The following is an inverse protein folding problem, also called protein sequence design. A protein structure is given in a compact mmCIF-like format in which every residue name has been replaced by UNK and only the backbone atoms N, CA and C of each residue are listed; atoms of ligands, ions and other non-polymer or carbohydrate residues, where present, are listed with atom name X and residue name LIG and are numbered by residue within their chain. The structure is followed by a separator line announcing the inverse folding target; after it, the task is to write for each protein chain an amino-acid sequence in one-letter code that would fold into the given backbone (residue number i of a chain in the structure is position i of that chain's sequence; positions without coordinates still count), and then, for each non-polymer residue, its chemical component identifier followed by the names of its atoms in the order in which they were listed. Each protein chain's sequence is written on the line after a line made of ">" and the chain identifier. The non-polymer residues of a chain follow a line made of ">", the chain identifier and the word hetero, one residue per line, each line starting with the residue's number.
data_IF_266649260346
#
_entry.id   IF_266649260346
#
_cell.length_a   1.000
_cell.length_b   1.000
_cell.length_c   1.000
_cell.angle_alpha   90.00
_cell.angle_beta   90.00
_cell.angle_gamma   90.00
#
_symmetry.space_group_name_H-M   'P 1'
#
loop_
_entity.id
_entity.type
_entity.pdbx_description
1 polymer ?
#
# COMPACT_ATOMS: atom_id res chain seq x y z
N UNK A 1 -10.44 12.82 -11.12
CA UNK A 1 -11.44 12.31 -11.95
C UNK A 1 -11.25 10.45 -12.08
N UNK A 2 -12.31 10.14 -11.46
CA UNK A 2 -12.26 8.56 -11.51
C UNK A 2 -12.80 7.79 -13.08
N UNK A 3 -11.32 7.65 -13.43
CA UNK A 3 -11.21 6.77 -15.25
C UNK A 3 -13.14 6.15 -15.25
N UNK A 4 -13.62 6.45 -16.32
CA UNK A 4 -15.06 5.86 -16.57
C UNK A 4 -14.36 4.30 -16.96
N UNK A 5 -14.98 3.42 -16.33
CA UNK A 5 -14.61 1.86 -16.62
C UNK A 5 -15.71 1.50 -17.44
N UNK A 6 -14.85 0.58 -18.31
CA UNK A 6 -15.60 0.62 -19.97
C UNK A 6 -16.18 -0.99 -19.58
N UNK A 7 -16.39 -1.84 -18.83
CA UNK A 7 -16.67 -3.02 -18.33
C UNK A 7 -17.95 -3.19 -17.32
N UNK A 8 -19.09 -3.91 -17.54
CA UNK A 8 -19.55 -3.84 -16.23
C UNK A 8 -19.43 -4.91 -14.81
N UNK A 9 -19.56 -4.70 -14.02
CA UNK A 9 -19.55 -5.56 -12.27
C UNK A 9 -19.40 -6.74 -13.04
N UNK A 10 -20.44 -7.44 -13.68
CA UNK A 10 -20.03 -9.21 -14.17
C UNK A 10 -18.80 -9.03 -15.20
N UNK A 11 -18.96 -8.35 -16.09
CA UNK A 11 -17.68 -9.05 -16.77
C UNK A 11 -16.46 -8.04 -16.40
N UNK A 12 -16.29 -7.37 -15.35
CA UNK A 12 -15.33 -7.19 -14.66
C UNK A 12 -14.94 -8.47 -13.41
N UNK A 13 -15.82 -8.90 -12.72
CA UNK A 13 -15.22 -10.38 -12.13
C UNK A 13 -15.35 -11.54 -12.94
N UNK A 14 -15.99 -11.54 -14.18
CA UNK A 14 -15.59 -12.87 -15.26
C UNK A 14 -13.53 -12.64 -15.87
N UNK A 15 -13.61 -11.25 -15.54
CA UNK A 15 -12.15 -11.09 -16.52
C UNK A 15 -11.45 -11.15 -15.53
N UNK A 16 -11.42 -10.90 -14.16
CA UNK A 16 -10.54 -11.14 -12.93
C UNK A 16 -10.43 -12.51 -12.30
N UNK A 17 -11.12 -13.59 -12.40
CA UNK A 17 -11.40 -14.82 -12.78
C UNK A 17 -10.82 -15.40 -13.47
N UNK A 18 -10.35 -14.81 -14.08
CA UNK A 18 -8.92 -15.70 -15.80
C UNK A 18 -7.95 -15.14 -15.65
N UNK A 19 -7.66 -14.30 -14.75
CA UNK A 19 -6.01 -13.51 -14.55
C UNK A 19 -5.05 -14.74 -14.18
N UNK A 20 -5.70 -15.67 -13.26
CA UNK A 20 -5.00 -16.82 -13.10
C UNK A 20 -4.16 -17.61 -14.01
N UNK A 21 -5.31 -17.64 -14.92
CA UNK A 21 -4.64 -18.41 -16.44
C UNK A 21 -4.27 -17.70 -17.51
N UNK A 22 -4.56 -16.34 -17.17
CA UNK A 22 -3.43 -15.52 -17.81
C UNK A 22 -1.94 -15.58 -17.52
N UNK A 23 -1.31 -15.37 -16.50
CA UNK A 23 -0.70 -15.50 -15.72
C UNK A 23 0.52 -16.80 -15.83
N UNK A 24 -0.12 -18.05 -16.32
CA UNK A 24 0.46 -19.20 -16.41
C UNK A 24 0.93 -19.23 -18.12
N UNK A 25 -0.61 -18.75 -18.81
CA UNK A 25 -0.01 -18.18 -20.46
C UNK A 25 1.13 -17.48 -20.85
N UNK A 26 1.60 -16.73 -19.70
CA UNK A 26 2.41 -15.62 -19.82
C UNK A 26 3.86 -16.72 -19.59
N UNK A 27 3.74 -17.31 -18.42
CA UNK A 27 5.07 -18.06 -17.80
C UNK A 27 5.23 -19.44 -18.97
N UNK A 28 3.78 -19.58 -19.19
CA UNK A 28 4.07 -20.83 -20.95
C UNK A 28 4.36 -20.13 -22.03
N UNK A 29 4.07 -18.75 -22.42
CA UNK A 29 4.67 -18.49 -23.41
C UNK A 29 3.17 -18.61 -24.67
N UNK A 30 2.02 -19.26 -24.21
CA UNK A 30 1.55 -19.34 -25.06
C UNK A 30 0.23 -18.61 -25.13
N UNK A 31 0.33 -17.56 -24.50
CA UNK A 31 -0.67 -16.26 -24.20
C UNK A 31 -1.33 -15.74 -25.81
N UNK A 32 -0.66 -15.74 -26.53
CA UNK A 32 -1.65 -15.46 -27.95
C UNK A 32 -1.78 -16.37 -29.11
N UNK A 33 -1.16 -17.73 -28.51
CA UNK A 33 -1.81 -18.81 -29.48
C UNK A 33 -3.10 -19.30 -28.60
N UNK A 34 -3.25 -19.86 -27.50
CA UNK A 34 -4.14 -20.73 -26.66
C UNK A 34 -4.98 -19.75 -25.85
N UNK A 35 -4.30 -18.84 -24.80
CA UNK A 35 -5.10 -18.17 -24.19
C UNK A 35 -5.79 -17.01 -24.66
N UNK A 36 -5.57 -16.73 -25.57
CA UNK A 36 -6.64 -14.98 -25.95
C UNK A 36 -7.69 -15.38 -27.20
N UNK A 37 -7.28 -16.62 -27.95
CA UNK A 37 -8.26 -17.01 -28.71
C UNK A 37 -9.38 -18.25 -28.06
N UNK A 38 -9.12 -18.43 -27.07
CA UNK A 38 -10.24 -19.08 -26.09
C UNK A 38 -10.66 -18.49 -25.35
N UNK A 39 -10.23 -17.05 -25.12
CA UNK A 39 -11.23 -16.65 -23.98
C UNK A 39 -12.23 -15.17 -25.05
N UNK A 40 -11.58 -14.99 -26.03
CA UNK A 40 -12.19 -14.10 -26.75
C UNK A 40 -13.47 -14.92 -27.65
N UNK A 41 -13.44 -16.00 -27.47
CA UNK A 41 -14.69 -16.90 -28.10
C UNK A 41 -15.78 -16.74 -26.85
N UNK A 42 -14.98 -17.28 -25.65
CA UNK A 42 -16.18 -17.65 -24.53
C UNK A 42 -16.60 -15.88 -24.31
N UNK A 43 -15.76 -14.89 -24.21
CA UNK A 43 -16.29 -13.65 -24.26
C UNK A 43 -17.11 -13.45 -25.16
N UNK A 44 -17.22 -13.59 -26.27
CA UNK A 44 -18.38 -13.63 -27.58
C UNK A 44 -19.50 -14.20 -27.31
N UNK A 45 -19.45 -15.54 -26.75
CA UNK A 45 -20.60 -16.24 -26.37
C UNK A 45 -21.26 -15.51 -24.93
N UNK A 46 -20.86 -15.18 -24.19
CA UNK A 46 -21.17 -14.37 -23.20
C UNK A 46 -21.95 -12.85 -23.26
N UNK A 47 -21.37 -12.29 -23.91
CA UNK A 47 -21.73 -11.19 -24.64
C UNK A 47 -21.58 -10.42 -26.21
N UNK A 48 -22.50 -10.92 -26.67
CA UNK A 48 -22.36 -10.56 -28.35
C UNK A 48 -22.45 -8.96 -28.39
N UNK A 49 -21.81 -8.85 -29.64
CA UNK A 49 -21.75 -7.57 -29.56
C UNK A 49 -22.45 -7.05 -30.65
N UNK A 50 -23.77 -5.99 -30.11
CA UNK A 50 -24.19 -5.45 -30.63
C UNK A 50 -24.35 -4.90 -32.69
N UNK A 51 -25.15 -4.71 -32.99
CA UNK A 51 -25.31 -4.27 -34.54
C UNK A 51 -25.11 -3.36 -34.50
N UNK A 52 -23.95 -2.94 -35.83
CA UNK A 52 -23.32 -1.52 -36.49
C UNK A 52 -24.92 -0.11 -35.89
N UNK A 53 -23.87 0.42 -35.53
CA UNK A 53 -24.87 1.66 -36.00
C UNK A 53 -25.52 2.31 -37.43
N UNK A 54 -26.16 2.88 -37.98
CA UNK A 54 -26.04 3.59 -39.19
C UNK A 54 -24.89 4.40 -39.25
N UNK A 55 -24.67 5.49 -38.37
CA UNK A 55 -23.64 5.84 -38.89
C UNK A 55 -21.97 5.28 -38.96
N UNK A 56 -22.11 4.25 -38.23
CA UNK A 56 -20.72 3.19 -38.05
C UNK A 56 -20.80 2.75 -39.79
N UNK A 57 -21.86 2.00 -39.91
CA UNK A 57 -21.90 1.52 -41.71
C UNK A 57 -21.12 2.46 -42.30
N UNK A 58 -21.87 3.69 -42.54
CA UNK A 58 -21.86 4.82 -43.49
C UNK A 58 -20.06 4.87 -43.34
N UNK A 59 -19.37 5.00 -41.97
CA UNK A 59 -18.15 5.89 -41.83
C UNK A 59 -17.35 4.19 -42.09
N UNK A 60 -17.40 2.94 -42.63
CA UNK A 60 -16.99 1.46 -42.50
C UNK A 60 -16.98 1.07 -44.34
N UNK A 61 -17.88 1.95 -44.53
CA UNK A 61 -18.02 1.65 -45.90
C UNK A 61 -19.30 0.20 -46.15
N UNK A 62 -19.19 -0.40 -45.19
CA UNK A 62 -19.87 -2.16 -45.52
C UNK A 62 -20.58 -2.57 -44.21
N UNK A 63 -21.84 -3.01 -43.30
CA UNK A 63 -22.37 -3.45 -42.23
C UNK A 63 -20.89 -4.26 -41.63
N UNK A 64 -20.78 -5.20 -42.89
CA UNK A 64 -19.55 -6.62 -42.11
C UNK A 64 -18.32 -6.00 -41.71
N UNK A 65 -18.02 -5.01 -42.40
CA UNK A 65 -16.70 -4.16 -41.57
C UNK A 65 -16.63 -2.98 -40.73
N UNK A 66 -17.91 -2.54 -40.87
CA UNK A 66 -18.19 -1.79 -39.14
C UNK A 66 -18.53 -2.99 -38.33
N UNK A 67 -18.73 -4.43 -38.35
CA UNK A 67 -18.96 -5.49 -37.14
C UNK A 67 -17.68 -5.65 -36.79
N UNK A 68 -16.63 -6.14 -37.84
CA UNK A 68 -15.16 -6.78 -37.71
C UNK A 68 -14.45 -5.64 -36.40
N UNK A 69 -14.59 -3.88 -36.84
CA UNK A 69 -13.64 -2.81 -36.52
C UNK A 69 -14.34 -3.03 -35.03
N UNK A 70 -15.68 -3.45 -35.03
CA UNK A 70 -16.55 -2.97 -33.68
C UNK A 70 -15.85 -4.20 -32.52
N UNK A 71 -15.53 -5.28 -32.89
CA UNK A 71 -15.31 -6.95 -32.33
C UNK A 71 -13.82 -6.65 -32.16
N UNK A 72 -12.96 -6.10 -33.29
CA UNK A 72 -11.42 -5.53 -33.17
C UNK A 72 -10.96 -4.84 -31.66
N UNK A 73 -11.67 -3.52 -32.33
CA UNK A 73 -11.62 -2.23 -30.53
C UNK A 73 -12.27 -3.26 -29.21
N UNK A 74 -13.04 -3.80 -28.87
CA UNK A 74 -13.26 -4.77 -28.02
C UNK A 74 -12.35 -5.63 -27.62
N UNK A 75 -11.72 -6.35 -28.54
CA UNK A 75 -10.83 -7.04 -28.24
C UNK A 75 -9.43 -6.98 -28.25
N UNK A 76 -9.18 -5.63 -28.57
CA UNK A 76 -7.74 -5.21 -28.04
C UNK A 76 -8.06 -4.40 -26.68
N UNK A 77 -9.08 -3.62 -26.09
CA UNK A 77 -9.57 -3.52 -24.96
C UNK A 77 -9.42 -4.77 -23.88
N UNK A 78 -10.19 -6.00 -24.02
CA UNK A 78 -9.82 -7.10 -23.17
C UNK A 78 -8.10 -7.42 -22.89
N UNK A 79 -7.20 -7.33 -24.25
CA UNK A 79 -6.38 -7.95 -24.05
C UNK A 79 -5.45 -6.71 -23.44
N UNK A 80 -5.86 -5.10 -23.36
CA UNK A 80 -5.10 -4.33 -22.96
C UNK A 80 -5.52 -4.31 -21.63
N UNK A 81 -6.47 -4.73 -21.25
CA UNK A 81 -7.11 -5.16 -19.49
C UNK A 81 -5.93 -6.28 -18.83
N UNK A 82 -5.69 -7.60 -19.51
CA UNK A 82 -5.16 -8.13 -18.86
C UNK A 82 -3.95 -7.41 -18.75
N UNK A 83 -3.23 -7.52 -19.33
CA UNK A 83 -1.69 -6.99 -19.56
C UNK A 83 -1.36 -5.64 -18.37
N UNK A 84 -2.81 -4.70 -18.15
CA UNK A 84 -2.86 -3.97 -17.09
C UNK A 84 -3.13 -4.25 -16.03
N UNK A 85 -3.79 -5.35 -15.56
CA UNK A 85 -4.41 -5.61 -14.52
C UNK A 85 -3.33 -6.69 -14.03
N UNK A 86 -2.59 -7.51 -14.71
CA UNK A 86 -1.43 -7.86 -14.30
C UNK A 86 0.04 -7.36 -14.12
N UNK A 87 0.45 -5.85 -14.63
CA UNK A 87 0.82 -4.93 -13.96
C UNK A 87 1.08 -4.60 -12.65
N UNK A 88 1.85 -5.21 -11.92
CA UNK A 88 2.16 -4.63 -10.60
C UNK A 88 2.20 -3.39 -10.15
N UNK A 89 1.05 -2.20 -9.73
CA UNK A 89 1.00 -0.97 -10.00
C UNK A 89 2.39 -0.18 -10.36
N UNK A 90 2.73 -0.28 -11.28
CA UNK A 90 4.19 0.18 -12.28
C UNK A 90 4.02 2.21 -12.40
N UNK A 91 3.06 2.88 -12.37
CA UNK A 91 2.71 3.77 -12.48
C UNK A 91 3.68 4.96 -11.07
N UNK A 92 5.15 5.00 -11.21
CA UNK A 92 5.64 6.45 -11.39
C UNK A 92 6.84 5.64 -9.85
N UNK A 93 8.18 6.00 -10.41
CA UNK A 93 9.15 6.53 -9.63
C UNK A 93 9.10 7.11 -8.19
N UNK A 94 7.66 7.38 -7.44
CA UNK A 94 7.58 7.98 -6.42
C UNK A 94 6.35 7.36 -5.34
N UNK A 95 5.93 6.30 -6.20
CA UNK A 95 4.37 5.93 -5.32
C UNK A 95 4.43 4.78 -4.22
N UNK A 96 5.68 3.79 -4.94
CA UNK A 96 5.59 2.67 -4.28
C UNK A 96 6.50 3.06 -2.94
N UNK A 97 6.17 3.58 -1.52
CA UNK A 97 7.03 3.69 -0.31
C UNK A 97 7.65 2.54 0.05
N UNK A 98 8.78 2.30 0.37
CA UNK A 98 9.62 1.07 1.11
C UNK A 98 8.84 0.13 2.18
N UNK A 99 8.92 -0.69 2.52
CA UNK A 99 8.47 -1.70 2.83
C UNK A 99 8.76 -1.39 4.81
N UNK A 100 7.90 -1.06 5.55
CA UNK A 100 8.32 -1.20 6.58
C UNK A 100 8.52 -1.75 7.46
N UNK A 101 9.83 -2.68 7.80
CA UNK A 101 10.31 -3.72 7.91
C UNK A 101 9.98 -3.48 9.65
N UNK A 102 9.82 -2.61 10.47
CA UNK A 102 9.58 -2.46 11.39
C UNK A 102 7.90 -2.79 12.08
N UNK A 103 8.18 -3.72 12.93
CA UNK A 103 6.43 -3.60 13.88
C UNK A 103 6.49 -2.36 14.25
N UNK A 104 5.69 -1.53 14.39
CA UNK A 104 4.89 -0.69 15.26
C UNK A 104 4.88 -1.25 16.81
N UNK A 105 5.42 -0.71 17.75
CA UNK A 105 5.91 -1.05 19.04
C UNK A 105 4.75 -0.83 20.02
N UNK A 106 4.35 -1.32 20.27
CA UNK A 106 3.06 -0.74 21.64
C UNK A 106 3.63 0.37 21.91
N UNK A 107 2.72 1.32 22.12
CA UNK A 107 3.17 2.63 22.88
C UNK A 107 3.27 2.47 24.10
N UNK A 108 4.29 2.81 24.74
CA UNK A 108 4.48 2.87 26.69
C UNK A 108 3.29 3.59 27.18
N UNK A 109 2.97 3.17 28.66
CA UNK A 109 1.25 3.69 29.33
C UNK A 109 1.41 5.03 29.40
N UNK A 110 3.06 5.96 29.87
CA UNK A 110 3.53 7.37 30.07
C UNK A 110 2.98 7.82 28.24
N UNK A 111 3.29 7.04 27.39
CA UNK A 111 3.12 8.04 25.98
C UNK A 111 1.82 7.83 25.53
N UNK A 112 0.75 6.75 25.83
CA UNK A 112 -0.64 6.29 25.61
C UNK A 112 -1.33 8.16 26.47
N UNK A 113 -0.48 8.09 28.12
CA UNK A 113 -0.93 9.09 28.94
C UNK A 113 -0.51 10.50 28.11
N UNK A 114 0.57 10.82 27.48
CA UNK A 114 1.15 11.63 27.00
C UNK A 114 0.01 12.00 25.70
N UNK A 115 0.02 10.95 24.79
CA UNK A 115 -1.26 11.34 23.55
C UNK A 115 -2.36 11.83 24.37
N UNK A 116 -2.77 11.17 25.33
CA UNK A 116 -4.44 11.70 26.00
C UNK A 116 -4.39 13.24 26.16
N UNK A 117 -3.55 13.66 27.15
CA UNK A 117 -3.32 14.45 27.87
C UNK A 117 -2.29 16.10 28.12
N UNK A 118 -1.57 15.58 26.63
CA UNK A 118 -0.61 16.56 26.45
C UNK A 118 -1.00 17.67 25.96
N UNK A 119 -1.89 17.47 25.00
CA UNK A 119 -2.47 18.46 23.98
C UNK A 119 -3.38 19.51 25.23
N UNK A 120 -4.26 19.00 26.29
CA UNK A 120 -5.13 19.77 26.97
C UNK A 120 -4.87 20.38 27.88
N UNK A 121 -4.16 19.60 28.78
CA UNK A 121 -3.04 19.88 30.02
C UNK A 121 -2.15 20.50 30.28
N UNK A 122 -0.83 19.80 29.68
CA UNK A 122 -0.05 19.99 29.71
C UNK A 122 1.33 20.49 28.71
N UNK A 123 0.56 21.00 27.81
CA UNK A 123 1.61 21.89 26.40
C UNK A 123 2.01 22.78 27.52
N UNK A 124 1.03 24.12 27.65
CA UNK A 124 1.23 25.06 28.34
C UNK A 124 2.00 25.05 29.39
N UNK A 125 1.98 24.29 29.86
CA UNK A 125 2.75 24.19 31.64
C UNK A 125 4.59 23.62 31.02
N UNK A 126 4.78 22.48 30.16
CA UNK A 126 5.37 22.48 29.24
C UNK A 126 6.28 23.14 28.59
N UNK A 127 5.46 24.43 28.04
CA UNK A 127 6.34 25.46 27.23
C UNK A 127 6.84 26.65 28.02
N UNK A 128 5.75 26.68 29.23
CA UNK A 128 6.70 27.87 30.35
C UNK A 128 7.86 27.30 30.97
N UNK A 129 7.46 25.69 31.33
CA UNK A 129 8.66 25.40 32.10
C UNK A 129 10.25 25.34 31.57
N UNK A 130 10.02 24.68 30.40
CA UNK A 130 11.01 25.02 29.48
C UNK A 130 11.85 26.26 29.17
N UNK A 131 10.43 27.41 29.17
CA UNK A 131 11.28 28.43 28.52
C UNK A 131 11.98 28.92 29.82
N UNK A 132 11.62 28.63 31.01
CA UNK A 132 12.30 29.24 32.47
C UNK A 132 13.56 28.16 32.69
N UNK A 133 13.78 27.14 32.15
CA UNK A 133 14.75 25.97 32.07
C UNK A 133 16.17 26.83 31.32
N UNK A 134 15.28 27.02 30.27
CA UNK A 134 16.49 27.74 29.21
C UNK A 134 16.81 28.99 29.32
N UNK A 135 16.44 29.99 29.69
CA UNK A 135 16.54 30.90 30.25
C UNK A 135 17.43 31.19 31.92
N UNK A 136 17.47 30.06 32.53
CA UNK A 136 18.41 30.05 33.93
C UNK A 136 19.57 28.93 33.51
N UNK A 137 19.29 28.20 32.04
CA UNK A 137 20.73 27.91 31.43
C UNK A 137 21.68 28.73 30.77
N UNK A 138 21.01 29.81 30.08
CA UNK A 138 21.56 30.67 28.99
C UNK A 138 22.34 31.86 29.80
N UNK A 139 21.99 31.92 31.49
CA UNK A 139 21.86 33.02 32.13
C UNK A 139 23.38 32.41 32.88
N UNK A 140 23.60 31.12 32.79
CA UNK A 140 24.93 30.28 33.73
C UNK A 140 25.70 30.27 32.80
N UNK A 141 25.30 29.74 31.14
CA UNK A 141 26.14 29.55 30.05
C UNK A 141 25.68 30.31 29.22
N UNK A 142 26.99 31.45 28.99
CA UNK A 142 26.20 32.51 27.63
C UNK A 142 27.24 32.06 26.68
N UNK A 143 26.34 31.64 25.56
CA UNK A 143 26.41 30.96 24.25
C UNK A 143 26.47 29.46 24.37
N UNK A 144 26.54 28.56 25.15
CA UNK A 144 26.43 27.25 24.85
C UNK A 144 24.78 26.98 24.76
N UNK A 145 24.90 25.50 23.81
CA UNK A 145 23.23 25.09 24.03
C UNK A 145 22.75 24.83 24.91
N UNK A 146 21.74 24.34 25.28
CA UNK A 146 20.67 23.13 26.32
C UNK A 146 21.90 21.80 26.41
N UNK A 147 22.21 21.80 27.51
CA UNK A 147 22.55 19.91 27.69
C UNK A 147 21.38 18.79 27.35
N UNK A 148 19.91 19.36 27.67
CA UNK A 148 18.80 18.46 27.62
C UNK A 148 18.11 19.41 26.30
N UNK A 149 17.83 18.60 25.58
CA UNK A 149 17.07 19.28 24.07
C UNK A 149 15.90 19.50 24.87
N UNK A 150 14.44 20.26 24.33
CA UNK A 150 13.00 20.23 25.04
C UNK A 150 12.37 19.13 25.05
N UNK A 151 12.78 17.96 24.10
CA UNK A 151 12.14 16.56 23.79
C UNK A 151 12.03 15.61 24.59
N UNK A 152 13.65 15.75 25.20
CA UNK A 152 14.01 15.14 26.69
C UNK A 152 13.59 15.47 27.87
N UNK A 153 13.37 16.92 28.17
CA UNK A 153 12.24 17.29 29.57
C UNK A 153 11.19 17.28 29.42
N UNK A 154 10.78 17.15 28.26
CA UNK A 154 9.23 17.06 28.32
C UNK A 154 9.10 15.35 28.22
N UNK A 155 9.80 14.65 28.04
CA UNK A 155 9.75 13.00 28.40
C UNK A 155 9.70 12.97 29.47
N UNK A 156 10.81 13.64 30.27
CA UNK A 156 10.77 13.21 31.61
C UNK A 156 10.05 13.85 32.49
N UNK A 157 9.24 15.11 32.52
CA UNK A 157 8.08 15.60 32.54
C UNK A 157 6.79 14.95 32.79
N UNK A 158 6.67 14.52 31.72
CA UNK A 158 5.72 13.27 31.61
C UNK A 158 5.32 11.84 32.31
N UNK A 159 6.62 11.43 32.18
CA UNK A 159 6.95 10.39 32.96
C UNK A 159 6.83 10.75 34.72
N UNK A 160 7.51 11.32 35.12
CA UNK A 160 7.22 11.82 36.46
C UNK A 160 5.63 12.07 36.98
N UNK A 161 4.98 13.25 36.09
CA UNK A 161 3.61 13.59 36.09
C UNK A 161 2.70 11.88 35.87
N UNK A 162 2.77 10.74 35.09
CA UNK A 162 2.28 9.69 34.86
C UNK A 162 2.64 9.10 36.36
N UNK A 163 3.67 8.93 36.63
CA UNK A 163 3.92 8.75 37.97
C UNK A 163 3.19 9.14 39.95
N UNK A 164 2.89 10.54 39.43
CA UNK A 164 2.12 10.87 40.45
C UNK A 164 0.64 10.50 40.13
N UNK A 165 0.16 10.64 39.11
CA UNK A 165 -1.08 10.19 38.70
C UNK A 165 -2.05 9.06 39.24
N UNK A 166 -3.20 9.38 39.62
CA UNK A 166 -3.89 8.73 40.42
C UNK A 166 -4.08 6.86 39.82
N UNK A 167 -4.61 5.59 40.19
CA UNK A 167 -4.35 4.65 39.92
C UNK A 167 -6.29 4.34 39.35
N UNK A 168 -6.51 5.31 38.83
CA UNK A 168 -8.01 5.03 38.23
C UNK A 168 -7.34 5.61 36.64
N UNK A 169 -6.94 6.67 36.58
CA UNK A 169 -6.17 7.51 35.40
C UNK A 169 -5.10 6.18 34.84
N UNK A 170 -4.25 5.26 35.56
CA UNK A 170 -3.72 4.96 34.74
C UNK A 170 -3.81 3.24 34.29
N UNK A 171 -5.26 2.84 35.12
CA UNK A 171 -6.28 2.09 34.78
C UNK A 171 -6.91 2.69 33.17
N UNK A 172 -7.37 3.88 33.06
CA UNK A 172 -7.89 4.42 31.79
C UNK A 172 -6.62 4.09 30.52
N UNK A 173 -5.68 4.59 31.16
CA UNK A 173 -4.39 4.61 30.15
C UNK A 173 -4.09 3.05 29.66
N UNK A 174 -4.21 2.18 30.41
CA UNK A 174 -4.01 0.66 30.09
C UNK A 174 -5.28 0.21 29.32
N UNK A 175 -6.17 0.56 29.73
CA UNK A 175 -7.65 -0.03 28.67
C UNK A 175 -7.40 0.87 27.15
N UNK A 176 -6.74 1.98 27.65
CA UNK A 176 -6.87 2.85 26.06
C UNK A 176 -5.34 2.10 25.00
N UNK A 177 -4.37 1.45 25.59
CA UNK A 177 -3.32 0.40 25.07
C UNK A 177 -3.85 -0.79 24.08
N UNK A 178 -4.73 -0.94 25.31
CA UNK A 178 -5.43 -2.49 24.79
C UNK A 178 -6.73 -2.06 23.52
N UNK A 179 -7.17 -1.18 23.61
CA UNK A 179 -7.61 -0.74 22.37
C UNK A 179 -6.85 -0.54 21.21
N UNK A 180 -5.96 0.50 21.23
CA UNK A 180 -5.00 0.64 20.54
C UNK A 180 -4.53 -0.28 19.86
N UNK A 181 -4.08 -1.19 20.88
CA UNK A 181 -3.75 -2.47 20.35
C UNK A 181 -4.07 -3.45 19.63
N UNK A 182 -5.96 -3.96 19.66
CA UNK A 182 -6.90 -4.20 19.29
C UNK A 182 -6.95 -3.98 17.97
N UNK A 183 -7.32 -2.93 17.67
CA UNK A 183 -7.75 -1.84 16.37
C UNK A 183 -6.74 -1.97 15.40
N UNK A 184 -5.15 -2.24 15.96
CA UNK A 184 -3.96 -2.88 14.72
C UNK A 184 -4.38 -4.22 14.64
N UNK A 185 -4.71 -4.58 15.01
CA UNK A 185 -5.45 -6.00 14.99
C UNK A 185 -6.86 -6.81 14.07
N UNK A 186 -7.58 -5.96 13.64
CA UNK A 186 -8.97 -6.33 13.06
C UNK A 186 -9.40 -5.88 11.77
N UNK A 187 -8.36 -5.60 11.24
CA UNK A 187 -8.83 -5.67 9.74
C UNK A 187 -8.11 -6.50 8.84
N UNK A 188 -9.31 -7.95 9.14
CA UNK A 188 -9.32 -9.15 8.38
C UNK A 188 -9.14 -8.79 6.71
N UNK A 189 -9.97 -7.97 6.45
CA UNK A 189 -9.70 -8.33 4.78
C UNK A 189 -8.89 -7.15 4.11
N UNK A 190 -8.59 -6.18 4.67
CA UNK A 190 -7.78 -5.65 4.79
C UNK A 190 -6.39 -6.46 4.44
N UNK A 191 -5.90 -7.40 5.12
CA UNK A 191 -5.29 -7.75 5.37
C UNK A 191 -4.36 -8.36 3.84
N UNK A 192 -5.28 -8.69 3.56
CA UNK A 192 -5.10 -9.79 2.02
C UNK A 192 -4.71 -8.25 0.74
N UNK A 193 -5.08 -7.49 1.10
CA UNK A 193 -4.61 -6.08 0.48
C UNK A 193 -3.34 -5.45 0.74
N UNK A 194 -3.35 -5.59 2.06
CA UNK A 194 -1.90 -4.56 2.57
C UNK A 194 -0.95 -6.21 2.37
N UNK A 195 -1.37 -7.22 2.55
CA UNK A 195 0.12 -8.26 2.13
C UNK A 195 0.24 -8.16 0.75
N UNK A 196 -0.97 -8.21 -0.10
CA UNK A 196 -0.70 -7.79 -1.46
C UNK A 196 0.13 -6.58 -1.32
N UNK A 197 0.24 -5.30 -0.98
CA UNK A 197 0.60 -3.95 -1.14
C UNK A 197 1.78 -4.18 -0.39
N UNK A 198 2.28 -4.93 0.26
CA UNK A 198 3.61 -5.49 1.40
C UNK A 198 4.81 -5.62 0.29
N UNK A 199 4.00 -7.21 -0.88
CA UNK A 199 4.69 -7.73 -2.02
C UNK A 199 4.94 -7.37 -3.08
N UNK A 200 4.06 -5.96 -2.99
CA UNK A 200 4.44 -5.36 -4.10
C UNK A 200 5.70 -4.08 -4.04
N UNK A 201 5.81 -3.93 -2.60
CA UNK A 201 6.35 -2.60 -2.35
C UNK A 201 8.58 -3.28 -2.08
N UNK A 202 8.13 -4.98 -1.75
CA UNK A 202 9.67 -5.66 -1.32
C UNK A 202 10.85 -5.44 -2.43
N UNK A 203 10.29 -5.39 -3.91
CA UNK A 203 11.50 -5.27 -4.85
C UNK A 203 12.10 -4.28 -4.58
N UNK A 204 11.45 -3.17 -4.71
CA UNK A 204 12.20 -1.69 -4.29
C UNK A 204 12.99 -1.84 -3.15
N UNK A 205 11.93 -2.25 -2.07
CA UNK A 205 13.19 -2.59 -0.51
C UNK A 205 14.41 -3.28 -0.71
N UNK A 206 14.38 -4.08 -1.47
CA UNK A 206 15.24 -4.81 -1.65
C UNK A 206 16.59 -4.53 -2.84
N UNK A 207 16.11 -4.08 -3.34
CA UNK A 207 16.89 -3.33 -4.28
C UNK A 207 17.75 -1.72 -3.89
N UNK A 208 16.91 -0.99 -2.97
CA UNK A 208 17.85 0.06 -2.42
C UNK A 208 18.84 -0.89 -1.18
N UNK A 209 18.13 -1.67 -0.47
CA UNK A 209 18.86 -2.66 0.42
C UNK A 209 20.32 -3.18 -0.05
N UNK A 210 20.06 -3.41 -1.51
CA UNK A 210 21.04 -4.49 -1.90
C UNK A 210 21.76 -3.49 -2.76
N UNK A 211 21.70 -1.86 -2.99
CA UNK A 211 22.44 -1.03 -3.55
C UNK A 211 23.56 -0.52 -2.47
N UNK A 212 23.18 -0.36 -1.35
CA UNK A 212 23.62 -0.20 -0.24
C UNK A 212 24.77 -0.57 0.30
N UNK A 213 24.53 -2.30 0.37
CA UNK A 213 25.71 -3.49 0.56
C UNK A 213 26.58 -3.38 -0.26
N UNK A 214 26.03 -3.56 -1.51
CA UNK A 214 27.16 -3.77 -2.59
C UNK A 214 27.95 -2.11 -2.47
N UNK A 215 27.60 -1.11 -1.70
CA UNK A 215 28.23 0.48 -2.14
C UNK A 215 29.34 0.24 -0.67
N UNK A 216 28.71 -0.46 0.27
CA UNK A 216 29.70 -0.91 1.56
C UNK A 216 31.06 -1.57 1.37
N UNK A 217 30.35 -2.84 0.64
CA UNK A 217 31.04 -4.21 1.11
C UNK A 217 32.22 -4.81 -0.52
N UNK A 218 31.80 -4.11 -1.53
CA UNK A 218 31.59 -4.45 -2.91
C UNK A 218 31.23 -5.91 -2.57
N UNK A 219 30.21 -6.48 -2.38
CA UNK A 219 29.48 -7.85 -2.72
C UNK A 219 28.27 -7.77 -3.74
N UNK A 220 28.41 -8.55 -4.73
CA UNK A 220 26.99 -8.41 -5.24
C UNK A 220 26.18 -9.89 -4.99
N UNK A 221 24.92 -9.23 -4.85
CA UNK A 221 24.23 -9.85 -4.11
C UNK A 221 22.99 -10.04 -4.60
N UNK A 222 22.21 -11.37 -4.34
CA UNK A 222 21.15 -11.18 -4.72
C UNK A 222 19.64 -12.34 -4.34
N UNK A 223 19.01 -11.64 -3.75
CA UNK A 223 17.39 -11.82 -3.55
C UNK A 223 16.52 -12.88 -3.99
N UNK A 224 16.37 -14.25 -3.33
CA UNK A 224 15.75 -15.10 -3.82
C UNK A 224 14.49 -15.28 -3.06
N UNK A 225 13.32 -14.80 -3.27
CA UNK A 225 11.96 -14.82 -2.39
C UNK A 225 10.59 -15.13 -2.76
N UNK A 226 10.29 -16.49 -1.84
CA UNK A 226 9.04 -16.93 -3.06
C UNK A 226 7.49 -16.72 -1.30
N UNK A 227 6.33 -17.26 -2.18
CA UNK A 227 5.25 -17.15 -1.21
C UNK A 227 3.61 -16.53 -1.94
N UNK A 228 3.21 -17.00 -1.40
CA UNK A 228 1.28 -16.99 -1.71
C UNK A 228 0.94 -15.66 -2.30
N UNK A 229 0.68 -15.09 -3.32
CA UNK A 229 0.33 -13.53 -3.91
C UNK A 229 -1.03 -13.47 -3.27
N UNK A 230 -1.86 -12.70 -3.12
CA UNK A 230 -3.66 -12.75 -2.84
C UNK A 230 -4.35 -12.22 -4.10
N UNK A 231 -3.44 -11.83 -5.42
CA UNK A 231 -3.83 -11.08 -6.10
C UNK A 231 -4.09 -12.14 -7.49
N UNK A 232 -3.55 -13.41 -7.02
CA UNK A 232 -3.51 -14.49 -8.23
C UNK A 232 -3.94 -15.58 -6.84
N UNK A 233 -5.32 -15.60 -6.11
CA UNK A 233 -5.94 -16.56 -5.26
C UNK A 233 -5.30 -17.69 -4.40
N UNK A 234 -4.11 -16.73 -4.17
CA UNK A 234 -2.70 -17.81 -2.92
C UNK A 234 -1.57 -18.33 -4.18
N UNK A 235 -2.06 -18.20 -5.19
CA UNK A 235 -0.52 -18.92 -5.76
C UNK A 235 0.76 -18.72 -5.80
N UNK A 236 1.65 -19.92 -5.38
CA UNK A 236 2.78 -19.16 -5.38
C UNK A 236 3.52 -19.01 -6.26
N UNK A 237 4.02 -17.44 -6.04
CA UNK A 237 5.33 -16.87 -6.78
C UNK A 237 6.09 -16.72 -6.16
N UNK A 238 7.08 -16.44 -7.15
CA UNK A 238 8.97 -16.01 -6.80
C UNK A 238 9.14 -14.69 -7.51
N UNK A 239 9.83 -14.36 -6.83
CA UNK A 239 10.52 -13.26 -7.25
C UNK A 239 12.25 -13.13 -7.18
N UNK A 240 12.86 -13.33 -8.11
CA UNK A 240 14.00 -13.30 -8.38
C UNK A 240 14.83 -11.92 -8.69
#
# INVERSE_FOLDING_TARGET
>A
MTRRKWTTSDQEEWLKSRLSDFSDAQANKTTSKEFFPAILKDWRNAWPTATPTPEEVTKAGNVEKATQKKRADKESRIRAWFHNHMRGATSGNGARGLLKIGKQKALQDWQVYHVMTYKTQWKTVVDEEWEKYKSAWEAKNTGEEPEETRFTFMASFMRQKYQEESEEVRNNVKKRQEELKAELETEGEDKNHAYQNAINRLPRTLAVWGESVTKQTGWNITFLVGGPAPNQNGKIMSYL
#
